data_IF_964723004730
#
_entry.id   IF_964723004730
#
_cell.length_a   1.000
_cell.length_b   1.000
_cell.length_c   1.000
_cell.angle_alpha   90.00
_cell.angle_beta   90.00
_cell.angle_gamma   90.00
#
_symmetry.space_group_name_H-M   'P 1'
#
loop_
_entity.id
_entity.type
_entity.pdbx_description
1 polymer ?
#
# COMPACT_ATOMS: atom_id res chain seq x y z
N UNK A 1 -15.14 -3.05 22.12
CA UNK A 1 -14.85 -2.35 22.20
C UNK A 1 -15.53 -0.81 20.95
N UNK A 2 -14.85 0.49 21.35
CA UNK A 2 -15.39 1.46 20.34
C UNK A 2 -14.12 2.04 20.24
N UNK A 3 -13.88 2.99 19.15
CA UNK A 3 -13.31 3.67 18.46
C UNK A 3 -13.83 4.66 17.67
N UNK A 4 -13.81 6.46 18.05
CA UNK A 4 -14.79 7.55 17.74
C UNK A 4 -13.85 8.54 16.88
N UNK A 5 -14.15 9.07 15.56
CA UNK A 5 -13.21 9.94 14.79
C UNK A 5 -14.39 10.46 14.08
N UNK A 6 -14.20 12.11 14.29
CA UNK A 6 -15.05 12.94 13.27
C UNK A 6 -15.99 12.90 13.85
N UNK A 7 -16.45 12.72 14.65
CA UNK A 7 -18.04 12.43 15.07
C UNK A 7 -18.95 10.92 14.81
N UNK A 8 -17.98 9.99 13.94
CA UNK A 8 -18.61 9.25 14.26
C UNK A 8 -18.18 7.73 15.07
N UNK A 9 -18.87 6.73 15.42
CA UNK A 9 -18.40 5.89 16.65
C UNK A 9 -18.15 4.50 15.63
N UNK A 10 -17.18 3.71 15.68
CA UNK A 10 -17.22 2.42 14.92
C UNK A 10 -17.17 1.53 16.38
N UNK A 11 -18.16 0.47 16.11
CA UNK A 11 -17.71 -1.03 17.10
C UNK A 11 -16.99 -1.74 16.55
N UNK A 12 -15.77 -1.85 17.32
CA UNK A 12 -14.28 -2.95 16.64
C UNK A 12 -15.37 -4.14 17.00
N UNK A 13 -14.66 -5.09 16.64
CA UNK A 13 -14.62 -6.79 16.69
C UNK A 13 -12.86 -7.23 16.83
N UNK A 14 -13.23 -8.44 17.20
CA UNK A 14 -11.72 -9.46 16.94
C UNK A 14 -11.47 -9.39 15.15
N UNK A 15 -10.12 -9.52 15.60
CA UNK A 15 -9.70 -9.28 13.67
C UNK A 15 -9.30 -7.43 12.61
N UNK A 16 -9.93 -6.48 13.41
CA UNK A 16 -9.98 -5.82 12.99
C UNK A 16 -8.83 -4.45 13.38
N UNK A 17 -8.64 -3.76 12.31
CA UNK A 17 -7.30 -2.78 13.02
C UNK A 17 -8.33 -1.50 12.45
N UNK A 18 -7.82 -0.11 13.25
CA UNK A 18 -8.13 0.75 12.92
C UNK A 18 -6.86 2.03 12.82
N UNK A 19 -7.16 2.94 11.72
CA UNK A 19 -6.08 4.18 11.54
C UNK A 19 -6.25 5.42 12.25
N UNK A 20 -5.56 6.15 12.76
CA UNK A 20 -5.48 7.06 13.93
C UNK A 20 -4.26 8.21 12.71
N UNK A 21 -5.08 9.06 12.35
CA UNK A 21 -4.28 10.46 11.31
C UNK A 21 -4.01 11.44 12.17
N UNK A 22 -2.49 11.68 11.87
CA UNK A 22 -2.29 12.96 13.05
C UNK A 22 -3.19 14.37 12.99
N UNK A 23 -3.18 14.67 13.89
CA UNK A 23 -4.25 15.58 14.27
C UNK A 23 -5.76 15.42 14.09
N UNK A 24 -5.98 14.69 14.21
CA UNK A 24 -7.21 14.31 14.44
C UNK A 24 -7.55 14.36 16.14
N UNK A 25 -8.73 14.32 16.61
CA UNK A 25 -9.71 13.81 18.07
C UNK A 25 -10.25 12.94 17.17
N UNK A 26 -9.53 11.87 18.28
CA UNK A 26 -9.89 10.67 18.28
C UNK A 26 -10.55 10.19 20.11
N UNK A 27 -11.36 9.05 19.94
CA UNK A 27 -11.47 8.56 21.38
C UNK A 27 -11.41 6.80 21.38
N UNK A 28 -11.12 6.12 21.92
CA UNK A 28 -11.16 4.52 21.66
C UNK A 28 -11.08 4.18 23.29
N UNK A 29 -11.96 2.81 23.09
CA UNK A 29 -11.73 2.21 24.65
C UNK A 29 -12.78 0.80 24.30
N UNK A 30 -12.03 -0.14 24.93
CA UNK A 30 -12.75 -1.40 25.27
C UNK A 30 -13.66 -1.02 25.96
N UNK A 31 -14.52 -2.48 25.61
CA UNK A 31 -15.37 -2.91 26.51
C UNK A 31 -15.41 -3.01 27.55
N UNK A 32 -15.97 -2.84 28.45
CA UNK A 32 -16.04 -3.29 30.45
C UNK A 32 -16.12 -4.59 30.32
N UNK A 33 -17.35 -5.15 29.88
CA UNK A 33 -17.41 -6.67 30.11
C UNK A 33 -16.84 -7.69 29.53
N UNK A 34 -15.82 -7.41 27.73
CA UNK A 34 -15.29 -7.65 27.32
C UNK A 34 -14.67 -7.21 26.37
N UNK A 35 -13.30 -6.74 27.62
CA UNK A 35 -11.79 -5.86 26.99
C UNK A 35 -11.54 -6.47 25.77
N UNK A 36 -11.19 -5.97 24.97
CA UNK A 36 -9.85 -6.37 23.52
C UNK A 36 -8.43 -6.29 24.07
N UNK A 37 -7.62 -6.99 23.76
CA UNK A 37 -6.16 -6.67 23.65
C UNK A 37 -5.55 -6.04 22.24
N UNK A 38 -5.38 -5.37 22.16
CA UNK A 38 -4.88 -4.68 21.05
C UNK A 38 -2.86 -4.23 21.09
N UNK A 39 -2.37 -4.04 20.07
CA UNK A 39 -1.17 -3.90 19.53
C UNK A 39 -1.53 -2.24 18.52
N UNK A 40 -0.33 -1.66 18.84
CA UNK A 40 -0.18 -0.51 18.10
C UNK A 40 1.19 0.00 17.00
N UNK A 41 1.09 0.58 16.04
CA UNK A 41 2.55 1.02 15.67
C UNK A 41 1.95 2.41 15.05
N UNK A 42 3.10 3.42 15.42
CA UNK A 42 3.26 4.24 14.79
C UNK A 42 4.51 4.63 13.92
N UNK A 43 4.00 4.95 13.11
CA UNK A 43 5.00 5.34 11.93
C UNK A 43 4.79 6.70 11.03
N UNK A 44 6.03 7.26 10.45
CA UNK A 44 6.08 8.25 9.63
C UNK A 44 6.75 8.01 8.62
N UNK A 45 6.66 9.36 7.49
CA UNK A 45 7.47 9.26 6.00
C UNK A 45 6.90 9.87 5.09
N UNK A 46 7.23 10.22 3.87
CA UNK A 46 6.82 10.69 2.57
C UNK A 46 5.61 9.97 1.90
N UNK A 47 6.25 8.64 1.67
CA UNK A 47 4.59 7.62 1.69
C UNK A 47 4.00 7.45 2.30
N UNK A 48 3.92 7.56 3.67
CA UNK A 48 3.22 7.13 4.71
C UNK A 48 1.49 7.16 4.21
N UNK A 49 1.51 8.02 3.88
CA UNK A 49 -0.28 8.33 3.11
C UNK A 49 -0.82 7.74 1.77
N UNK A 50 0.64 7.44 0.84
CA UNK A 50 -0.06 6.98 -0.26
C UNK A 50 -0.23 5.13 -0.01
N UNK A 51 1.03 4.69 1.17
CA UNK A 51 0.68 3.53 1.35
C UNK A 51 -0.40 2.79 1.94
N UNK A 52 -1.00 3.93 2.84
CA UNK A 52 -2.33 3.67 3.71
C UNK A 52 -4.06 3.49 3.03
N UNK A 53 -3.28 4.65 1.57
CA UNK A 53 -4.66 4.17 0.71
C UNK A 53 -4.52 3.04 -0.44
N UNK A 54 -3.27 2.79 -0.65
CA UNK A 54 -3.24 1.23 -0.87
C UNK A 54 -3.63 0.29 -0.03
N UNK A 55 -3.54 0.30 1.24
CA UNK A 55 -4.08 -0.51 1.93
C UNK A 55 -5.72 -0.53 2.25
N UNK A 56 -6.21 0.61 1.53
CA UNK A 56 -7.55 0.57 1.74
C UNK A 56 -8.50 1.41 2.72
N UNK A 57 -6.96 2.19 2.93
CA UNK A 57 -7.46 3.16 4.54
C UNK A 57 -7.78 4.80 3.77
N UNK A 58 -8.43 5.33 4.26
CA UNK A 58 -8.65 6.74 3.84
C UNK A 58 -9.79 7.55 4.86
N UNK A 59 -10.11 8.95 4.96
CA UNK A 59 -10.37 9.85 5.73
C UNK A 59 -12.12 8.89 5.61
N UNK A 60 -12.94 8.45 4.85
CA UNK A 60 -13.67 7.72 4.81
C UNK A 60 -14.02 6.53 5.44
N UNK A 61 -12.47 5.40 5.49
CA UNK A 61 -12.43 4.42 5.98
C UNK A 61 -11.12 4.53 6.88
N UNK A 62 -11.78 4.70 8.22
CA UNK A 62 -10.87 4.19 9.14
C UNK A 62 -10.74 2.72 9.73
N UNK A 63 -11.38 1.83 9.26
CA UNK A 63 -11.50 0.39 9.86
C UNK A 63 -11.56 -0.61 8.89
N UNK A 64 -10.60 -1.26 9.32
CA UNK A 64 -10.59 -2.58 7.88
C UNK A 64 -10.47 -3.94 8.57
N UNK A 65 -11.21 -4.65 8.47
CA UNK A 65 -10.71 -6.00 8.84
C UNK A 65 -9.36 -6.90 8.50
N UNK A 66 -8.73 -7.72 9.32
CA UNK A 66 -7.65 -8.22 8.82
C UNK A 66 -7.99 -9.94 8.44
N UNK A 67 -7.52 -11.24 7.32
CA UNK A 67 -7.98 -12.35 7.14
C UNK A 67 -7.27 -12.87 7.84
N UNK A 68 -5.87 -12.77 8.20
CA UNK A 68 -4.20 -13.45 8.20
C UNK A 68 -3.72 -12.94 9.71
N UNK A 69 -4.93 -12.88 10.97
CA UNK A 69 -4.24 -12.75 11.64
C UNK A 69 -3.04 -12.97 13.04
N UNK A 70 -2.74 -14.22 12.58
CA UNK A 70 -1.47 -14.70 13.25
C UNK A 70 -0.26 -14.30 12.66
N UNK A 71 -0.38 -14.10 11.09
CA UNK A 71 0.73 -13.57 10.38
C UNK A 71 0.91 -11.76 10.69
N UNK A 72 -0.25 -11.49 11.53
CA UNK A 72 -0.56 -9.78 11.85
C UNK A 72 0.76 -10.05 13.22
N UNK A 73 0.13 -10.62 14.10
CA UNK A 73 1.38 -11.16 15.09
C UNK A 73 2.03 -11.08 15.34
N UNK A 74 2.62 -12.09 14.44
CA UNK A 74 4.54 -12.16 14.06
C UNK A 74 4.89 -11.41 13.94
N UNK A 75 4.50 -10.71 12.71
CA UNK A 75 5.05 -9.28 12.69
C UNK A 75 4.87 -8.34 13.72
N UNK A 76 4.32 -7.98 14.26
CA UNK A 76 4.02 -6.92 15.49
C UNK A 76 4.97 -7.34 16.75
N UNK A 77 5.31 -8.79 16.58
CA UNK A 77 6.16 -9.73 17.58
C UNK A 77 7.82 -9.15 17.41
N UNK A 78 7.83 -9.62 15.88
CA UNK A 78 9.21 -9.30 15.72
C UNK A 78 9.68 -7.73 15.31
N UNK A 79 8.88 -7.24 15.28
CA UNK A 79 9.08 -5.49 15.85
C UNK A 79 9.02 -5.44 17.11
N UNK A 80 8.82 -5.33 17.88
CA UNK A 80 9.38 -5.36 19.70
C UNK A 80 10.32 -6.37 20.12
N UNK A 81 10.62 -7.55 19.52
CA UNK A 81 11.64 -7.72 19.39
C UNK A 81 13.16 -7.41 19.15
N UNK A 82 12.89 -6.20 18.37
CA UNK A 82 14.23 -5.56 17.51
C UNK A 82 14.07 -4.26 18.22
N UNK A 83 13.50 -3.93 19.47
CA UNK A 83 13.50 -2.76 20.48
C UNK A 83 14.68 -1.98 21.08
N UNK A 84 15.94 -2.58 20.65
CA UNK A 84 17.02 -2.40 21.20
C UNK A 84 18.06 -1.62 20.43
N UNK A 85 18.44 -0.16 20.82
CA UNK A 85 18.68 0.45 19.98
C UNK A 85 20.13 0.20 19.59
N UNK A 86 20.11 -0.40 17.86
CA UNK A 86 21.32 -0.27 17.20
C UNK A 86 20.88 0.04 15.46
N UNK A 87 21.94 0.72 14.40
CA UNK A 87 21.57 0.56 13.41
C UNK A 87 21.06 -0.39 12.70
N UNK A 88 21.50 -1.43 13.12
CA UNK A 88 21.00 -2.83 12.04
C UNK A 88 19.35 -3.36 12.79
N UNK A 89 18.91 -3.00 13.94
CA UNK A 89 17.81 -3.23 14.58
C UNK A 89 16.66 -1.78 13.92
N UNK A 90 17.36 -0.76 13.59
CA UNK A 90 16.92 0.57 12.86
C UNK A 90 16.17 0.00 11.31
N UNK A 91 17.58 -0.83 10.83
CA UNK A 91 17.48 -1.05 9.58
C UNK A 91 16.03 -2.58 9.54
N UNK A 92 16.05 -3.54 10.58
CA UNK A 92 15.03 -4.97 10.86
C UNK A 92 13.93 -4.01 10.98
N UNK A 93 13.57 -3.13 12.18
CA UNK A 93 12.41 -2.58 12.12
C UNK A 93 11.50 -2.11 11.10
N UNK A 94 12.37 -1.07 10.17
CA UNK A 94 12.18 -0.74 8.56
C UNK A 94 11.50 -1.75 7.58
N UNK A 95 12.75 -2.33 7.51
CA UNK A 95 12.16 -3.99 6.51
C UNK A 95 10.60 -4.39 7.28
N UNK A 96 10.89 -4.85 8.22
CA UNK A 96 9.66 -5.43 9.24
C UNK A 96 8.10 -4.51 8.69
N UNK A 97 8.69 -3.16 9.02
CA UNK A 97 7.26 -2.34 8.62
C UNK A 97 6.75 -2.12 7.19
N UNK A 98 7.68 -2.25 6.25
CA UNK A 98 7.98 -2.44 4.65
C UNK A 98 6.81 -3.67 4.31
N UNK A 99 7.63 -4.61 5.08
CA UNK A 99 6.88 -6.57 5.21
C UNK A 99 5.08 -6.01 5.54
N UNK A 100 5.32 -5.92 6.42
CA UNK A 100 4.07 -5.68 6.89
C UNK A 100 2.84 -4.92 6.05
N UNK A 101 3.32 -3.37 5.57
CA UNK A 101 2.72 -2.95 4.61
C UNK A 101 1.99 -3.63 2.90
N UNK A 102 3.02 -4.59 3.01
CA UNK A 102 2.83 -5.56 2.08
C UNK A 102 1.86 -6.32 1.98
N UNK A 103 1.79 -7.10 3.41
CA UNK A 103 0.64 -8.07 3.50
C UNK A 103 -0.77 -7.24 3.63
N UNK A 104 -0.61 -6.04 4.27
CA UNK A 104 -1.93 -4.96 4.43
C UNK A 104 -2.71 -4.64 3.02
N UNK A 105 -1.54 -4.56 1.66
CA UNK A 105 -1.98 -4.07 0.97
C UNK A 105 -2.78 -5.54 0.23
N UNK A 106 -1.95 -6.36 0.36
CA UNK A 106 -2.58 -8.34 -0.32
C UNK A 106 -3.80 -8.20 0.30
N UNK A 107 -3.80 -8.22 1.39
CA UNK A 107 -5.36 -8.38 2.38
C UNK A 107 -6.37 -7.48 1.95
N UNK A 108 -5.88 -6.20 1.43
CA UNK A 108 -7.16 -5.10 1.04
C UNK A 108 -7.33 -5.54 -0.33
N UNK A 109 -6.85 -6.61 -1.30
CA UNK A 109 -6.51 -6.77 -2.56
C UNK A 109 -7.76 -8.06 -2.22
N UNK A 110 -7.14 -8.93 -1.56
CA UNK A 110 -8.05 -10.11 -1.32
C UNK A 110 -9.56 -9.91 -1.00
N UNK A 111 -9.82 -8.53 -0.31
CA UNK A 111 -10.89 -8.38 0.27
C UNK A 111 -11.92 -7.27 -0.98
N UNK A 112 -11.20 -6.59 -1.29
CA UNK A 112 -12.12 -5.67 -2.54
C UNK A 112 -12.27 -7.07 -3.71
N UNK A 113 -11.61 -7.92 -4.05
CA UNK A 113 -12.05 -8.72 -5.30
C UNK A 113 -13.35 -9.91 -5.40
N UNK A 114 -13.27 -9.62 -3.44
CA UNK A 114 -14.69 -10.37 -3.48
C UNK A 114 -15.70 -9.96 -3.83
N UNK A 115 -15.60 -8.43 -3.05
CA UNK A 115 -17.37 -7.21 -3.55
C UNK A 115 -16.83 -6.68 -5.10
N UNK A 116 -16.09 -7.14 -6.12
CA UNK A 116 -15.50 -6.38 -7.62
C UNK A 116 -16.20 -7.66 -8.13
N UNK A 117 -17.33 -7.88 -9.14
CA UNK A 117 -17.87 -8.71 -9.68
C UNK A 117 -16.72 -8.92 -11.22
N UNK A 118 -16.03 -7.92 -11.44
CA UNK A 118 -15.41 -7.33 -12.76
C UNK A 118 -13.90 -8.12 -12.80
N UNK A 119 -13.56 -9.38 -13.66
CA UNK A 119 -12.07 -9.89 -14.04
C UNK A 119 -11.31 -8.55 -14.76
N UNK A 120 -10.98 -7.81 -13.90
CA UNK A 120 -9.96 -6.64 -14.58
C UNK A 120 -8.66 -6.86 -13.59
N UNK A 121 -7.38 -6.76 -14.19
CA UNK A 121 -6.51 -6.91 -13.72
C UNK A 121 -6.42 -5.71 -12.97
N UNK A 122 -6.24 -5.90 -11.79
CA UNK A 122 -6.26 -4.45 -10.70
C UNK A 122 -4.28 -4.25 -10.52
N UNK A 123 -4.37 -2.96 -11.39
CA UNK A 123 -2.88 -2.44 -10.99
C UNK A 123 -2.78 -1.80 -9.75
N UNK A 124 -1.57 -2.02 -9.05
CA UNK A 124 -1.83 -1.74 -7.12
C UNK A 124 -1.21 -0.39 -7.52
N UNK A 125 -0.49 0.31 -8.45
CA UNK A 125 0.27 1.75 -8.52
C UNK A 125 -0.92 2.83 -9.08
N UNK A 126 -0.54 4.03 -9.01
CA UNK A 126 -0.90 4.89 -9.19
C UNK A 126 -0.62 5.24 -10.77
N UNK A 127 -0.70 5.49 -11.50
CA UNK A 127 -0.82 5.40 -13.10
C UNK A 127 0.83 6.66 -13.40
N UNK A 128 1.32 7.21 -12.71
CA UNK A 128 2.15 7.99 -12.30
C UNK A 128 3.42 7.34 -12.34
N UNK A 129 3.49 6.10 -11.19
CA UNK A 129 4.66 5.26 -11.02
C UNK A 129 4.75 4.64 -12.17
N UNK A 130 4.18 4.09 -13.07
CA UNK A 130 4.34 2.81 -13.81
C UNK A 130 5.14 3.64 -14.94
N UNK A 131 4.51 4.98 -15.11
CA UNK A 131 5.45 5.62 -15.74
C UNK A 131 6.80 6.48 -15.89
N UNK A 132 6.75 6.44 -14.61
CA UNK A 132 8.47 6.63 -13.98
C UNK A 132 9.14 5.69 -14.51
N UNK A 133 8.89 4.22 -13.95
CA UNK A 133 9.65 2.96 -13.62
C UNK A 133 10.06 3.22 -15.81
N UNK A 134 8.77 2.82 -16.13
CA UNK A 134 9.07 3.15 -17.74
C UNK A 134 10.12 4.22 -18.38
N UNK A 135 9.74 5.21 -17.72
CA UNK A 135 11.07 6.36 -18.20
C UNK A 135 12.56 5.41 -17.87
N UNK A 136 12.33 5.41 -16.64
CA UNK A 136 13.83 4.25 -15.81
C UNK A 136 14.31 3.50 -16.71
N UNK A 137 13.49 2.70 -17.03
CA UNK A 137 13.60 1.64 -17.60
C UNK A 137 14.46 2.25 -19.32
N UNK A 138 13.50 2.97 -19.84
CA UNK A 138 14.10 3.48 -21.15
C UNK A 138 15.49 4.32 -21.06
N UNK A 139 15.62 5.01 -20.47
CA UNK A 139 16.96 5.96 -20.05
C UNK A 139 18.15 5.21 -19.88
N UNK A 140 17.93 3.72 -18.97
CA UNK A 140 19.15 2.88 -18.89
C UNK A 140 19.38 1.59 -20.24
N UNK A 141 18.21 1.75 -21.04
CA UNK A 141 18.51 0.52 -21.64
C UNK A 141 18.10 1.00 -23.31
N UNK A 142 17.92 2.52 -23.73
CA UNK A 142 17.58 3.15 -24.57
C UNK A 142 17.89 2.87 -26.05
N UNK A 143 19.64 2.40 -25.85
CA UNK A 143 20.67 1.84 -26.41
C UNK A 143 20.75 0.71 -26.91
N UNK A 144 19.88 -0.03 -26.46
CA UNK A 144 19.77 -1.92 -26.65
C UNK A 144 18.73 -2.14 -27.51
N UNK A 145 18.33 -1.31 -28.09
CA UNK A 145 16.98 -1.92 -29.26
C UNK A 145 15.58 -2.42 -28.60
N UNK A 146 15.76 -1.93 -27.43
CA UNK A 146 14.56 -2.57 -26.87
C UNK A 146 13.16 -1.15 -27.41
N UNK A 147 11.95 -2.47 -27.02
CA UNK A 147 10.31 -2.23 -27.68
C UNK A 147 9.76 -2.06 -26.86
N UNK A 148 8.52 -1.55 -26.83
CA UNK A 148 7.26 -1.35 -25.97
C UNK A 148 7.14 -2.13 -25.15
N UNK A 149 7.21 -3.46 -25.72
CA UNK A 149 6.71 -4.77 -25.61
C UNK A 149 7.75 -5.39 -23.62
N UNK A 150 9.02 -4.97 -24.65
CA UNK A 150 9.84 -5.10 -23.49
C UNK A 150 9.81 -4.25 -22.08
N UNK A 151 9.29 -2.72 -22.45
CA UNK A 151 9.04 -1.77 -21.41
C UNK A 151 8.15 -2.78 -20.42
N UNK A 152 6.91 -2.92 -21.23
CA UNK A 152 5.63 -3.27 -20.44
C UNK A 152 6.20 -4.55 -19.97
N UNK A 153 6.57 -5.57 -19.87
CA UNK A 153 7.14 -6.79 -19.44
C UNK A 153 7.54 -6.49 -18.18
N UNK A 154 9.02 -6.01 -17.81
CA UNK A 154 9.90 -5.53 -17.11
C UNK A 154 8.84 -4.67 -16.35
N UNK A 155 8.32 -3.88 -16.26
CA UNK A 155 6.91 -3.19 -15.16
C UNK A 155 5.77 -4.31 -14.89
N UNK A 156 5.97 -5.48 -15.17
CA UNK A 156 4.86 -6.37 -15.10
C UNK A 156 2.88 -6.02 -15.68
N UNK A 157 2.70 -5.23 -16.60
CA UNK A 157 1.32 -4.44 -16.94
C UNK A 157 1.48 -4.80 -18.48
N UNK A 158 0.16 -4.84 -18.82
CA UNK A 158 -0.35 -5.13 -20.11
C UNK A 158 0.48 -3.85 -21.43
N UNK A 159 0.69 -4.08 -22.44
CA UNK A 159 1.54 -3.51 -23.51
C UNK A 159 -0.46 -2.16 -23.58
N UNK A 160 -1.59 -2.59 -23.83
CA UNK A 160 -2.39 -1.56 -23.47
C UNK A 160 -2.67 -0.61 -22.56
N UNK A 161 -2.26 -1.19 -21.33
CA UNK A 161 -2.21 -0.67 -20.37
C UNK A 161 -1.44 0.33 -20.29
N UNK A 162 0.30 0.32 -20.43
CA UNK A 162 1.15 1.11 -20.71
C UNK A 162 0.83 2.65 -21.65
N UNK A 163 0.23 1.72 -22.57
CA UNK A 163 -0.50 3.24 -23.70
C UNK A 163 -1.05 3.72 -22.83
N UNK A 164 -2.16 3.51 -21.78
CA UNK A 164 -3.29 4.10 -21.64
C UNK A 164 -2.64 5.30 -20.32
N UNK A 165 -1.91 4.43 -19.57
CA UNK A 165 -1.31 5.78 -18.45
C UNK A 165 0.01 6.53 -19.17
N UNK A 166 0.77 6.32 -20.29
CA UNK A 166 1.54 7.54 -21.03
C UNK A 166 0.65 8.55 -21.46
N UNK A 167 0.00 7.88 -22.48
CA UNK A 167 -1.30 8.87 -22.71
C UNK A 167 -1.91 10.06 -21.49
N UNK A 168 -1.88 9.47 -20.63
CA UNK A 168 -2.70 9.66 -19.67
C UNK A 168 -1.66 11.11 -18.91
N UNK A 169 -0.41 10.67 -18.54
CA UNK A 169 0.33 11.30 -17.49
C UNK A 169 0.99 12.43 -18.12
N UNK A 170 1.76 11.82 -19.76
CA UNK A 170 2.23 12.37 -20.64
C UNK A 170 1.74 13.11 -22.01
N UNK A 171 0.50 12.68 -22.39
CA UNK A 171 -0.17 13.36 -23.77
C UNK A 171 0.51 12.29 -25.25
N UNK A 172 1.48 11.43 -24.57
CA UNK A 172 2.15 10.49 -25.91
C UNK A 172 2.45 9.21 -25.47
N UNK A 173 2.70 8.53 -26.56
CA UNK A 173 2.98 7.27 -27.04
C UNK A 173 3.90 6.37 -26.07
N UNK A 174 3.61 5.42 -25.43
CA UNK A 174 5.44 4.85 -24.81
C UNK A 174 5.90 4.91 -26.44
N UNK A 175 5.90 4.42 -27.46
CA UNK A 175 6.19 3.96 -28.49
C UNK A 175 7.36 5.26 -29.49
N UNK A 176 6.22 6.40 -29.32
CA UNK A 176 6.91 7.56 -29.39
C UNK A 176 7.84 8.67 -28.63
N UNK A 177 7.44 7.85 -27.15
CA UNK A 177 8.70 8.53 -26.12
C UNK A 177 9.92 8.09 -26.36
N UNK A 178 9.67 6.43 -26.73
CA UNK A 178 11.01 6.25 -26.95
C UNK A 178 11.80 6.01 -28.05
N UNK A 179 11.01 6.83 -29.18
CA UNK A 179 11.83 7.10 -29.97
C UNK A 179 12.27 8.35 -30.08
N UNK A 180 11.78 9.40 -29.38
CA UNK A 180 12.20 10.97 -29.15
C UNK A 180 13.29 10.98 -28.19
N UNK A 181 13.45 9.85 -27.34
CA UNK A 181 14.46 9.32 -26.23
C UNK A 181 15.61 8.39 -27.29
N UNK A 182 15.58 8.07 -27.96
CA UNK A 182 17.00 7.85 -29.09
C UNK A 182 17.97 8.39 -30.43
#
# INVERSE_FOLDING_TARGET
GSYMVGGITYFLTINQMFLIYPGEEIRYGADSDEPWTYAWIGFNGIRAESTLRNCGFSRQCYVLPFKKPDLLVEHITNILTSAQLSFSNDLKRNGLLLMLFSYLVENYNCISDQTAKSGGTRYDYGSSVYVEHAIDYIKRNHNRGINVTDIADYIGISRTYLNHVFQKELGVSPQKFLMDFR
#
